data_IF_108732049332
#
_entry.id   IF_108732049332
#
_cell.length_a   1.000
_cell.length_b   1.000
_cell.length_c   1.000
_cell.angle_alpha   90.00
_cell.angle_beta   90.00
_cell.angle_gamma   90.00
#
_symmetry.space_group_name_H-M   'P 1'
#
loop_
_entity.id
_entity.type
_entity.pdbx_description
1 polymer ?
#
# COMPACT_ATOMS: atom_id res chain seq x y z
N UNK A 1 11.75 -27.11 4.10
CA UNK A 1 12.08 -26.17 3.53
C UNK A 1 11.60 -25.31 2.57
N UNK A 2 10.80 -26.06 1.62
CA UNK A 2 9.79 -25.07 0.26
C UNK A 2 8.91 -23.96 1.38
N UNK A 3 8.74 -23.95 2.47
CA UNK A 3 7.74 -22.87 2.92
C UNK A 3 8.19 -21.77 3.37
N UNK A 4 9.55 -21.97 3.95
CA UNK A 4 10.16 -20.60 4.22
C UNK A 4 10.52 -20.12 3.00
N UNK A 5 10.58 -20.72 2.25
CA UNK A 5 11.00 -20.60 0.65
C UNK A 5 10.02 -19.65 -0.14
N UNK A 6 9.16 -20.11 0.05
CA UNK A 6 7.60 -18.95 -0.36
C UNK A 6 7.15 -17.67 0.53
N UNK A 7 7.41 -18.00 1.68
CA UNK A 7 7.19 -16.51 2.04
C UNK A 7 8.60 -15.73 2.24
N UNK A 8 10.13 -16.11 2.13
CA UNK A 8 11.29 -15.13 1.60
C UNK A 8 10.46 -13.98 0.21
N UNK A 9 10.26 -15.48 -0.73
CA UNK A 9 10.03 -14.72 -2.12
C UNK A 9 8.90 -13.51 -2.18
N UNK A 10 8.20 -13.65 -1.44
CA UNK A 10 7.34 -12.94 -1.35
C UNK A 10 8.22 -10.72 -0.58
N UNK A 11 8.79 -11.49 1.01
CA UNK A 11 9.63 -10.42 1.49
C UNK A 11 10.24 -9.84 0.90
N UNK A 12 11.35 -10.74 0.22
CA UNK A 12 12.74 -10.13 -1.27
C UNK A 12 12.10 -9.21 -1.87
N UNK A 13 10.56 -9.57 -2.89
CA UNK A 13 9.87 -8.76 -3.90
C UNK A 13 9.14 -7.48 -3.22
N UNK A 14 9.31 -7.55 -1.89
CA UNK A 14 9.51 -6.25 -1.25
C UNK A 14 10.21 -5.29 -1.05
N UNK A 15 11.09 -5.61 -0.47
CA UNK A 15 12.38 -5.13 -0.27
C UNK A 15 13.33 -4.54 -1.26
N UNK A 16 13.06 -5.89 -2.45
CA UNK A 16 13.78 -5.27 -3.88
C UNK A 16 12.78 -3.90 -4.25
N UNK A 17 11.60 -3.48 -3.92
CA UNK A 17 10.66 -2.62 -4.53
C UNK A 17 10.81 -1.30 -3.88
N UNK A 18 11.74 -1.61 -2.49
CA UNK A 18 11.89 -0.88 -1.15
C UNK A 18 12.78 -0.54 -0.91
N UNK A 19 13.51 -0.39 -1.24
CA UNK A 19 15.44 -0.93 -0.89
C UNK A 19 15.41 0.83 0.47
N UNK A 20 14.64 1.45 0.33
CA UNK A 20 15.19 2.56 1.45
C UNK A 20 14.34 2.21 2.94
N UNK A 21 13.77 0.69 3.01
CA UNK A 21 12.55 -0.19 3.87
C UNK A 21 13.86 -0.34 4.85
N UNK A 22 15.05 -0.75 4.39
CA UNK A 22 16.22 -1.19 5.31
C UNK A 22 17.06 -0.23 6.25
N UNK A 23 16.52 1.04 5.74
CA UNK A 23 16.31 2.13 6.60
C UNK A 23 15.54 2.32 7.49
N UNK A 24 14.26 2.14 7.16
CA UNK A 24 13.17 2.49 7.60
C UNK A 24 12.72 1.60 8.95
N UNK A 25 12.76 0.33 8.45
CA UNK A 25 12.55 -0.50 9.41
C UNK A 25 12.93 -0.51 10.60
N UNK A 26 14.21 0.05 11.09
CA UNK A 26 14.71 0.29 12.15
C UNK A 26 13.58 0.75 13.29
N UNK A 27 12.94 1.61 12.96
CA UNK A 27 11.99 2.66 13.26
C UNK A 27 10.53 2.34 13.71
N UNK A 28 10.18 0.40 13.23
CA UNK A 28 9.20 -0.47 13.33
C UNK A 28 9.89 -0.99 15.08
N UNK A 29 8.80 -0.96 15.53
CA UNK A 29 8.91 -1.91 17.13
C UNK A 29 8.93 -3.32 16.76
N UNK A 30 10.52 -3.91 17.41
CA UNK A 30 10.94 -5.52 16.88
C UNK A 30 9.86 -6.51 16.78
N UNK A 31 8.98 -6.40 17.56
CA UNK A 31 7.71 -7.49 17.36
C UNK A 31 6.50 -7.22 16.23
N UNK A 32 6.66 -6.19 15.81
CA UNK A 32 6.16 -5.69 14.47
C UNK A 32 6.14 -6.04 13.16
N UNK A 33 7.88 -5.87 13.30
CA UNK A 33 8.58 -6.08 11.74
C UNK A 33 8.44 -7.16 10.90
N UNK A 34 8.25 -8.20 11.47
CA UNK A 34 7.65 -9.80 10.65
C UNK A 34 5.87 -9.33 9.75
N UNK A 35 5.42 -9.10 10.83
CA UNK A 35 4.22 -8.37 10.36
C UNK A 35 3.98 -7.58 9.49
N UNK A 36 4.74 -6.45 9.63
CA UNK A 36 4.87 -5.23 8.84
C UNK A 36 5.33 -5.70 7.62
N UNK A 37 6.76 -6.42 6.90
CA UNK A 37 6.69 -7.28 6.24
C UNK A 37 5.82 -7.65 5.26
N UNK A 38 5.34 -8.60 5.86
CA UNK A 38 4.02 -9.45 5.51
C UNK A 38 2.95 -8.82 4.82
N UNK A 39 3.02 -7.81 5.81
CA UNK A 39 1.16 -6.84 5.26
C UNK A 39 1.77 -6.01 4.17
N UNK A 40 2.90 -5.27 3.90
CA UNK A 40 3.09 -4.74 3.05
C UNK A 40 3.38 -5.58 1.71
N UNK A 41 4.18 -6.87 2.09
CA UNK A 41 4.08 -8.01 0.50
C UNK A 41 2.60 -8.39 0.14
N UNK A 42 1.83 -8.30 1.02
CA UNK A 42 0.05 -8.39 0.36
C UNK A 42 -0.25 -7.28 -0.32
N UNK A 43 -0.29 -6.23 0.70
CA UNK A 43 -0.70 -4.91 -0.03
C UNK A 43 -0.31 -4.33 -1.84
N UNK A 44 1.22 -5.54 -1.73
CA UNK A 44 1.72 -5.37 -3.17
C UNK A 44 1.47 -6.16 -4.11
N UNK A 45 1.06 -7.53 -3.58
CA UNK A 45 0.30 -8.35 -4.70
C UNK A 45 -0.71 -7.68 -4.84
N UNK A 46 -1.93 -6.61 -4.41
CA UNK A 46 -2.50 -6.19 -4.92
C UNK A 46 -2.33 -5.12 -6.09
N UNK A 47 -1.38 -4.15 -5.29
CA UNK A 47 -0.61 -3.08 -6.40
C UNK A 47 -0.44 -3.63 -7.93
N UNK A 48 0.44 -5.11 -7.86
CA UNK A 48 0.97 -5.89 -9.18
C UNK A 48 -0.98 -6.33 -9.72
N UNK A 49 -1.18 -6.69 -9.63
CA UNK A 49 -3.23 -6.77 -9.52
C UNK A 49 -3.68 -5.79 -10.42
N UNK A 50 -3.69 -4.67 -9.49
CA UNK A 50 -4.09 -3.46 -10.14
C UNK A 50 -2.94 -3.03 -11.37
N UNK A 51 -2.21 -3.50 -11.12
CA UNK A 51 -1.23 -2.45 -12.48
C UNK A 51 -1.18 -3.60 -13.41
N UNK A 52 -1.27 -4.71 -13.37
CA UNK A 52 -1.66 -5.30 -14.46
C UNK A 52 -1.36 -4.95 -15.88
N UNK A 53 0.16 -5.63 -16.67
CA UNK A 53 0.15 -5.03 -18.48
C UNK A 53 -0.94 -6.07 -19.36
N UNK A 54 -1.30 -5.60 -20.49
CA UNK A 54 -2.48 -6.76 -21.18
C UNK A 54 -3.43 -6.70 -20.75
N UNK A 55 -3.66 -7.70 -21.16
CA UNK A 55 -5.08 -9.14 -20.37
C UNK A 55 -5.24 -8.55 -19.44
N UNK A 56 -6.53 -8.01 -18.80
CA UNK A 56 -6.72 -8.49 -17.08
C UNK A 56 -6.97 -9.39 -16.60
N UNK A 57 -7.31 -10.35 -17.47
CA UNK A 57 -8.28 -11.34 -17.05
C UNK A 57 -8.20 -12.30 -16.06
N UNK A 58 -5.79 -13.04 -16.14
CA UNK A 58 -5.53 -13.76 -15.40
C UNK A 58 -5.23 -12.65 -13.72
N UNK A 59 -5.12 -11.12 -13.58
CA UNK A 59 -5.17 -10.66 -13.18
C UNK A 59 -6.60 -10.62 -12.04
N UNK A 60 -7.46 -10.58 -12.87
CA UNK A 60 -8.86 -10.67 -12.00
C UNK A 60 -8.83 -11.90 -11.57
N UNK A 61 -8.80 -12.91 -12.16
CA UNK A 61 -9.35 -14.16 -11.24
C UNK A 61 -8.04 -14.46 -10.45
N UNK A 62 -6.85 -13.82 -10.17
CA UNK A 62 -5.96 -14.06 -8.81
C UNK A 62 -6.79 -12.75 -7.72
N UNK A 63 -7.36 -11.68 -8.00
CA UNK A 63 -7.77 -11.21 -7.34
C UNK A 63 -9.13 -11.43 -7.00
N UNK A 64 -9.65 -12.24 -7.48
CA UNK A 64 -10.79 -13.35 -6.63
C UNK A 64 -10.47 -14.54 -5.69
N UNK A 65 -8.97 -15.02 -6.30
CA UNK A 65 -8.82 -16.09 -5.51
C UNK A 65 -8.32 -15.51 -4.19
N UNK A 66 -7.82 -14.24 -4.31
CA UNK A 66 -7.28 -13.60 -3.11
C UNK A 66 -8.69 -12.86 -2.15
N UNK A 67 -9.73 -12.66 -2.94
CA UNK A 67 -11.18 -12.53 -2.06
C UNK A 67 -11.07 -13.45 -1.06
N UNK A 68 -11.00 -14.41 -1.79
CA UNK A 68 -11.37 -16.04 -1.16
C UNK A 68 -10.54 -16.11 0.24
N UNK A 69 -9.02 -16.23 -0.06
CA UNK A 69 -7.85 -16.77 0.92
C UNK A 69 -8.40 -15.60 2.23
N UNK A 70 -8.60 -14.46 1.76
CA UNK A 70 -8.58 -13.17 2.70
C UNK A 70 -10.43 -13.71 3.58
N UNK A 71 -11.67 -14.21 3.16
CA UNK A 71 -12.03 -15.02 3.72
C UNK A 71 -11.90 -16.22 4.68
N UNK A 72 -11.34 -16.80 4.12
CA UNK A 72 -10.53 -17.77 4.74
C UNK A 72 -9.76 -17.60 5.93
N UNK A 73 -9.04 -16.41 5.71
CA UNK A 73 -8.38 -15.66 7.20
C UNK A 73 -9.30 -15.71 8.27
N UNK A 74 -10.12 -15.10 7.84
CA UNK A 74 -11.21 -14.94 8.89
C UNK A 74 -12.16 -16.07 9.67
N UNK A 75 -11.67 -17.00 8.82
CA UNK A 75 -11.96 -18.66 9.41
C UNK A 75 -10.63 -19.28 10.59
N UNK A 76 -9.90 -19.04 10.19
CA UNK A 76 -8.63 -19.45 10.49
C UNK A 76 -8.16 -20.72 9.30
N UNK A 77 -8.53 -20.36 8.39
CA UNK A 77 -7.96 -21.11 7.26
C UNK A 77 -7.11 -21.11 6.28
N UNK A 78 -5.94 -20.21 6.50
CA UNK A 78 -5.04 -19.71 6.14
C UNK A 78 -4.24 -21.19 5.05
N UNK A 79 -3.92 -21.13 3.55
CA UNK A 79 -3.22 -21.85 3.48
C UNK A 79 -2.08 -20.93 2.51
N UNK A 80 -2.03 -19.25 2.79
CA UNK A 80 -1.14 -18.63 1.82
C UNK A 80 0.35 -18.42 2.57
N UNK A 81 1.62 -18.76 2.07
CA UNK A 81 2.30 -18.18 3.32
C UNK A 81 2.51 -17.00 4.17
N UNK A 82 1.65 -16.15 3.79
CA UNK A 82 1.74 -14.25 3.88
C UNK A 82 0.33 -14.69 5.50
N UNK A 83 -0.76 -15.73 4.73
CA UNK A 83 -1.53 -16.02 5.90
C UNK A 83 -0.98 -16.66 7.10
N UNK A 84 -0.25 -17.55 7.31
CA UNK A 84 0.80 -17.81 8.49
C UNK A 84 1.35 -16.91 9.39
N UNK A 85 1.70 -15.46 8.87
CA UNK A 85 2.07 -14.89 9.31
C UNK A 85 0.99 -13.56 10.05
N UNK A 86 0.16 -13.59 9.18
CA UNK A 86 -0.82 -12.54 9.09
C UNK A 86 -2.52 -12.71 9.47
N UNK A 87 -3.20 -14.08 9.36
CA UNK A 87 -3.94 -14.70 9.90
C UNK A 87 -3.77 -15.29 11.46
N UNK A 88 -3.23 -15.44 11.99
CA UNK A 88 -3.19 -15.38 13.61
C UNK A 88 -3.56 -14.13 14.10
N UNK A 89 -3.57 -12.99 13.62
CA UNK A 89 -4.50 -11.76 13.79
C UNK A 89 -6.07 -11.47 13.58
N UNK A 90 -6.50 -11.12 14.49
CA UNK A 90 -7.78 -10.92 14.36
C UNK A 90 -8.49 -9.54 13.35
N UNK A 91 -8.10 -9.59 12.45
CA UNK A 91 -8.32 -8.35 11.54
C UNK A 91 -9.87 -8.31 11.15
N UNK A 92 -10.09 -7.48 10.40
CA UNK A 92 -11.66 -7.15 9.97
C UNK A 92 -11.01 -8.17 8.51
N UNK A 93 -10.82 -9.63 8.09
CA UNK A 93 -10.25 -9.82 6.49
C UNK A 93 -11.44 -9.75 5.86
N UNK A 94 -12.64 -10.37 6.11
CA UNK A 94 -14.09 -10.53 5.51
C UNK A 94 -14.48 -9.10 4.85
N UNK A 95 -13.88 -8.20 5.41
CA UNK A 95 -14.52 -6.18 5.18
C UNK A 95 -13.26 -6.03 3.80
N UNK A 96 -12.12 -6.46 4.33
CA UNK A 96 -10.89 -6.12 3.08
C UNK A 96 -11.49 -6.79 2.09
N UNK A 97 -11.81 -8.01 1.97
CA UNK A 97 -11.89 -9.02 0.82
C UNK A 97 -13.12 -8.45 0.23
N UNK A 98 -14.09 -7.70 0.70
CA UNK A 98 -15.22 -7.27 0.00
C UNK A 98 -14.64 -6.07 -0.50
N UNK A 99 -13.71 -5.40 -0.70
CA UNK A 99 -13.17 -4.61 -1.19
C UNK A 99 -12.17 -3.99 -2.51
N UNK A 100 -11.60 -5.51 -2.17
CA UNK A 100 -11.06 -5.49 -3.78
C UNK A 100 -11.23 -5.31 -4.97
N UNK A 101 -12.54 -5.62 -5.51
CA UNK A 101 -12.82 -5.58 -6.21
C UNK A 101 -12.37 -3.67 -6.69
N UNK A 102 -12.12 -2.92 -5.85
CA UNK A 102 -11.56 -1.57 -5.99
C UNK A 102 -10.44 -1.70 -6.61
N UNK A 103 -9.62 -2.62 -6.68
CA UNK A 103 -7.96 -2.90 -8.01
C UNK A 103 -8.31 -2.93 -9.13
N UNK A 104 -9.91 -3.49 -10.04
CA UNK A 104 -10.34 -3.64 -10.75
C UNK A 104 -10.70 -2.27 -11.19
N UNK A 105 -11.59 -1.67 -10.88
CA UNK A 105 -12.96 -0.41 -10.49
C UNK A 105 -11.14 0.86 -10.93
N UNK A 106 -10.06 0.73 -10.26
CA UNK A 106 -9.23 1.85 -10.39
C UNK A 106 -8.53 1.99 -11.85
N UNK A 107 -8.64 0.69 -12.38
CA UNK A 107 -7.80 0.38 -14.04
C UNK A 107 -8.51 1.04 -14.91
N UNK A 108 -9.80 1.82 -14.72
CA UNK A 108 -10.16 2.35 -15.70
C UNK A 108 -9.58 4.22 -15.31
N UNK A 109 -9.49 4.99 -16.45
CA UNK A 109 -9.60 6.21 -16.16
C UNK A 109 -10.18 7.31 -15.74
N UNK A 110 -10.11 7.85 -14.58
CA UNK A 110 -10.90 8.30 -13.83
C UNK A 110 -11.34 9.87 -14.80
N UNK A 111 -12.67 10.66 -14.09
CA UNK A 111 -12.41 11.84 -14.64
C UNK A 111 -12.27 12.85 -14.02
N UNK A 112 -11.80 12.45 -13.11
CA UNK A 112 -11.52 13.69 -11.81
C UNK A 112 -10.80 12.89 -10.75
N UNK A 113 -9.83 13.66 -9.79
CA UNK A 113 -9.20 13.49 -8.41
C UNK A 113 -10.51 12.93 -7.62
N UNK A 114 -11.43 13.67 -7.17
CA UNK A 114 -12.47 12.92 -6.44
C UNK A 114 -13.40 12.07 -6.89
N UNK A 115 -13.01 11.98 -8.35
CA UNK A 115 -13.73 10.36 -8.61
C UNK A 115 -12.64 8.84 -8.14
N UNK A 116 -11.41 9.60 -8.94
CA UNK A 116 -10.57 8.51 -7.98
C UNK A 116 -10.37 8.12 -6.96
N UNK A 117 -10.58 9.02 -6.15
CA UNK A 117 -10.01 8.97 -4.52
C UNK A 117 -11.75 8.20 -3.78
N UNK A 118 -12.91 8.43 -4.58
CA UNK A 118 -14.08 7.64 -4.03
C UNK A 118 -14.13 6.23 -4.63
N UNK A 119 -13.22 5.91 -5.83
CA UNK A 119 -13.27 5.09 -6.03
C UNK A 119 -12.04 4.02 -4.97
N UNK A 120 -11.75 4.43 -4.80
CA UNK A 120 -10.85 4.12 -3.62
C UNK A 120 -11.22 3.82 -2.61
N UNK A 121 -12.33 4.50 -1.73
CA UNK A 121 -12.71 4.99 -0.45
C UNK A 121 -12.77 3.74 0.19
N UNK A 122 -13.50 2.67 0.01
CA UNK A 122 -13.75 1.86 1.20
C UNK A 122 -12.58 0.35 1.44
N UNK A 123 -12.08 0.14 0.06
CA UNK A 123 -10.21 -0.46 0.36
C UNK A 123 -9.41 0.25 1.02
N UNK A 124 -9.68 1.81 0.92
CA UNK A 124 -8.80 2.34 1.83
C UNK A 124 -9.09 2.43 3.31
N UNK A 125 -10.14 2.50 3.49
CA UNK A 125 -10.91 2.54 5.00
C UNK A 125 -10.90 0.86 5.24
N UNK A 126 -11.35 0.12 4.56
CA UNK A 126 -10.63 -1.34 5.11
C UNK A 126 -9.14 -2.01 5.43
N UNK A 127 -8.45 -1.38 4.44
CA UNK A 127 -6.75 -0.99 4.90
C UNK A 127 -6.43 -0.88 6.38
N UNK A 128 -6.79 0.50 6.44
CA UNK A 128 -6.89 1.45 7.88
C UNK A 128 -7.40 0.78 9.12
N UNK A 129 -8.45 -0.14 8.97
CA UNK A 129 -9.16 -1.09 9.86
C UNK A 129 -8.20 -1.98 9.45
N UNK A 130 -8.00 -2.92 9.08
CA UNK A 130 -6.98 -3.66 9.30
C UNK A 130 -5.55 -3.76 10.05
N UNK A 131 -4.93 -2.63 9.70
CA UNK A 131 -4.11 -1.91 10.61
C UNK A 131 -3.99 -1.47 11.29
N UNK A 132 -5.41 -0.87 11.95
CA UNK A 132 -5.56 -0.67 13.33
C UNK A 132 -5.19 -1.69 14.44
N UNK A 133 -5.80 -3.16 14.06
CA UNK A 133 -5.83 -4.68 14.77
C UNK A 133 -4.49 -5.01 14.70
N UNK A 134 -3.55 -4.90 13.31
CA UNK A 134 -2.21 -5.14 13.06
C UNK A 134 -0.93 -4.94 13.81
N UNK A 135 -1.61 -3.30 14.39
CA UNK A 135 -0.73 -2.66 14.77
C UNK A 135 -0.99 -1.57 15.87
N UNK A 136 -1.95 -1.93 16.59
CA UNK A 136 -2.61 -2.10 17.87
C UNK A 136 -3.25 -0.58 17.85
N UNK A 137 -3.57 0.45 16.87
CA UNK A 137 -3.99 1.29 16.84
C UNK A 137 -5.30 1.63 17.17
N UNK A 138 -5.13 2.69 18.21
CA UNK A 138 -6.65 3.19 18.49
C UNK A 138 -7.56 4.16 18.24
N UNK A 139 -6.25 4.94 17.95
CA UNK A 139 -6.73 6.42 17.04
C UNK A 139 -7.57 5.98 15.72
N UNK A 140 -8.52 6.92 15.03
CA UNK A 140 -8.91 6.50 13.52
C UNK A 140 -7.72 7.39 12.71
N UNK A 141 -8.16 6.51 11.49
CA UNK A 141 -6.74 6.30 10.43
C UNK A 141 -6.81 7.21 9.10
N UNK A 142 -6.64 7.47 8.95
CA UNK A 142 -6.56 8.33 7.24
C UNK A 142 -6.70 8.10 6.12
N UNK A 143 -8.02 7.06 6.30
CA UNK A 143 -8.33 6.87 4.92
C UNK A 143 -7.75 7.33 3.26
N UNK A 144 -8.13 8.54 3.48
CA UNK A 144 -7.64 9.47 2.08
C UNK A 144 -5.97 9.51 1.74
N UNK A 145 -5.25 9.49 3.08
CA UNK A 145 -3.60 9.73 2.65
C UNK A 145 -3.40 8.01 2.10
N UNK A 146 -4.17 6.70 2.20
CA UNK A 146 -3.99 5.15 1.58
C UNK A 146 -4.58 5.49 0.44
N UNK A 147 -5.50 6.35 0.08
CA UNK A 147 -6.36 6.49 -1.78
C UNK A 147 -5.17 7.07 -2.34
N UNK A 148 -4.63 8.23 -1.79
CA UNK A 148 -3.83 8.71 -2.71
C UNK A 148 -2.53 8.24 -2.97
N UNK A 149 -1.88 7.68 -2.07
CA UNK A 149 -0.29 6.41 -2.20
C UNK A 149 -0.92 5.93 -2.97
N UNK A 150 -2.41 4.67 -3.25
CA UNK A 150 -2.28 4.11 -4.03
C UNK A 150 -2.60 4.60 -5.52
N UNK A 151 -3.58 5.71 -5.60
CA UNK A 151 -3.41 6.37 -7.06
C UNK A 151 -1.86 6.81 -7.68
N UNK A 152 -0.60 6.92 -6.94
CA UNK A 152 0.52 7.54 -6.94
C UNK A 152 1.21 6.30 -7.45
N UNK A 153 1.17 5.25 -6.89
CA UNK A 153 1.70 3.92 -7.31
C UNK A 153 0.85 3.51 -8.53
N UNK A 154 -0.53 3.65 -8.88
CA UNK A 154 -0.92 3.39 -10.26
C UNK A 154 -0.42 4.17 -10.93
N UNK A 155 -0.38 5.79 -10.48
CA UNK A 155 0.57 6.33 -11.93
C UNK A 155 1.82 6.17 -12.26
N UNK A 156 2.85 5.53 -11.02
CA UNK A 156 4.08 5.18 -11.25
C UNK A 156 4.21 3.90 -12.61
N UNK A 157 3.27 3.26 -12.88
CA UNK A 157 3.43 1.97 -13.60
C UNK A 157 2.24 2.34 -14.84
N UNK A 158 1.14 3.26 -14.90
CA UNK A 158 0.29 3.20 -15.88
C UNK A 158 0.33 4.53 -16.41
N UNK A 159 1.16 5.75 -16.09
CA UNK A 159 1.85 6.69 -16.76
C UNK A 159 0.05 7.18 -17.20
N UNK A 160 0.47 8.14 -18.05
CA UNK A 160 -0.89 8.97 -18.64
C UNK A 160 -2.78 8.15 -18.54
N UNK A 161 -2.50 6.87 -18.73
CA UNK A 161 -3.64 5.60 -18.48
C UNK A 161 -4.42 6.10 -16.66
N UNK A 162 -3.57 6.87 -15.69
CA UNK A 162 -4.06 7.05 -14.42
C UNK A 162 -4.40 8.12 -14.22
N UNK A 163 -3.89 8.79 -15.26
CA UNK A 163 -4.39 10.41 -15.38
C UNK A 163 -5.82 11.05 -15.46
N UNK A 164 -7.05 11.54 -15.34
CA UNK A 164 -8.06 12.14 -16.09
C UNK A 164 -7.68 12.13 -16.94
N UNK A 165 -8.34 12.62 -18.22
CA UNK A 165 -8.90 12.77 -19.37
C UNK A 165 -8.40 14.47 -19.90
N UNK A 166 -7.70 14.88 -20.39
CA UNK A 166 -7.21 15.91 -20.51
C UNK A 166 -5.94 16.92 -19.43
N UNK A 167 -5.78 15.97 -18.93
CA UNK A 167 -4.76 15.91 -17.54
C UNK A 167 -3.43 15.27 -17.56
N UNK A 168 -2.17 16.15 -17.58
CA UNK A 168 -0.84 15.84 -17.93
C UNK A 168 -0.47 15.16 -16.84
N UNK A 169 0.19 14.20 -17.09
CA UNK A 169 0.74 13.59 -15.82
C UNK A 169 1.35 14.23 -15.03
N UNK A 170 1.89 15.73 -14.79
CA UNK A 170 2.86 16.52 -14.01
C UNK A 170 1.60 16.98 -13.18
N UNK A 171 0.56 17.92 -14.08
CA UNK A 171 -0.64 18.09 -13.46
C UNK A 171 -1.34 17.15 -12.43
N UNK A 172 -1.51 15.70 -12.85
CA UNK A 172 -1.94 15.21 -11.75
C UNK A 172 -1.25 14.75 -10.67
N UNK A 173 0.20 13.91 -11.02
CA UNK A 173 0.89 13.94 -9.83
C UNK A 173 1.11 15.17 -8.66
N UNK A 174 0.87 16.44 -9.32
CA UNK A 174 0.84 17.66 -8.37
C UNK A 174 -0.05 17.82 -7.63
N UNK A 175 -1.05 17.56 -8.13
CA UNK A 175 -2.89 17.52 -7.58
C UNK A 175 -2.48 15.86 -6.35
N UNK A 176 -2.05 14.49 -6.58
CA UNK A 176 -1.94 14.03 -5.89
C UNK A 176 -0.98 14.37 -4.56
N UNK A 177 0.31 15.02 -4.85
CA UNK A 177 1.19 15.45 -3.84
C UNK A 177 0.33 16.65 -2.85
N UNK A 178 -0.72 17.40 -3.78
CA UNK A 178 -1.40 18.15 -2.52
C UNK A 178 -2.35 17.40 -2.03
N UNK A 179 -3.23 16.67 -2.33
CA UNK A 179 -4.21 15.78 -1.85
C UNK A 179 -3.29 15.03 -0.80
N UNK A 180 -1.99 14.66 -0.62
CA UNK A 180 -1.27 13.75 -0.31
C UNK A 180 -1.12 14.65 1.74
N UNK A 181 -1.79 14.11 2.54
CA UNK A 181 -1.76 14.59 4.05
C UNK A 181 0.20 14.12 4.40
N UNK A 182 0.51 15.73 4.76
CA UNK A 182 2.33 15.52 5.34
C UNK A 182 2.46 15.02 6.50
N UNK A 183 0.79 14.81 7.42
CA UNK A 183 1.23 14.06 8.67
C UNK A 183 -0.07 13.15 8.42
N UNK A 184 0.06 11.86 8.20
CA UNK A 184 -1.25 11.53 7.94
C UNK A 184 -1.65 10.29 9.28
N UNK A 185 -2.99 10.32 9.28
CA UNK A 185 -3.11 9.51 11.24
C UNK A 185 -3.08 8.47 10.63
N UNK A 186 -2.21 7.27 10.10
CA UNK A 186 -1.96 6.16 10.02
C UNK A 186 -1.28 5.43 11.00
N UNK A 187 -1.44 3.67 10.70
CA UNK A 187 -0.62 2.96 12.14
C UNK A 187 1.25 3.20 11.76
N UNK A 188 1.78 3.29 12.71
CA UNK A 188 3.24 3.87 12.41
C UNK A 188 4.01 2.87 11.61
N UNK A 189 3.87 1.65 11.01
CA UNK A 189 4.98 1.51 9.50
C UNK A 189 4.15 2.02 8.60
N UNK A 190 2.68 2.09 8.24
CA UNK A 190 2.00 2.57 6.98
C UNK A 190 2.34 4.38 7.02
N UNK A 191 2.62 4.84 8.26
CA UNK A 191 3.41 6.39 8.41
C UNK A 191 4.48 6.77 7.51
N UNK A 192 5.74 5.51 8.00
CA UNK A 192 7.18 5.52 7.83
C UNK A 192 6.94 5.17 6.05
N UNK A 193 6.40 4.42 5.62
CA UNK A 193 5.94 4.10 3.97
C UNK A 193 5.65 5.03 3.13
N UNK A 194 4.53 5.27 3.63
CA UNK A 194 3.80 6.67 2.94
C UNK A 194 4.12 8.14 2.95
N UNK A 195 5.55 8.57 3.71
CA UNK A 195 6.00 9.35 4.15
C UNK A 195 7.07 9.16 3.12
N UNK A 196 7.67 8.13 2.98
CA UNK A 196 8.98 7.75 1.95
C UNK A 196 8.19 7.76 0.46
N UNK A 197 6.94 6.88 0.03
CA UNK A 197 6.61 6.65 -1.19
C UNK A 197 5.89 8.65 -1.48
N UNK A 198 5.75 9.65 -0.84
CA UNK A 198 5.52 10.87 -0.32
C UNK A 198 6.37 11.42 -1.18
N UNK A 199 8.09 11.23 -0.22
CA UNK A 199 9.19 12.15 -1.02
C UNK A 199 9.67 11.39 -2.24
N UNK A 200 9.14 10.50 -2.74
CA UNK A 200 9.57 10.26 -3.81
C UNK A 200 9.14 10.75 -5.15
N UNK A 201 7.82 10.69 -4.42
CA UNK A 201 6.79 11.73 -5.77
C UNK A 201 7.24 13.06 -5.73
N UNK A 202 7.77 13.60 -4.55
CA UNK A 202 8.06 15.40 -4.43
C UNK A 202 9.16 15.45 -5.00
N UNK A 203 10.50 14.23 -4.68
CA UNK A 203 11.71 14.47 -5.75
C UNK A 203 11.90 14.43 -7.12
N UNK A 204 10.47 13.50 -7.64
CA UNK A 204 10.77 13.42 -9.30
C UNK A 204 9.89 14.32 -9.73
N UNK A 205 8.92 15.38 -8.84
CA UNK A 205 8.41 16.34 -9.34
C UNK A 205 9.54 17.59 -9.31
N UNK A 206 10.37 17.55 -8.69
CA UNK A 206 11.47 18.83 -8.64
C UNK A 206 12.51 18.25 -9.53
N UNK A 207 12.30 17.14 -10.70
CA UNK A 207 13.39 16.84 -11.50
C UNK A 207 14.82 15.83 -10.60
N UNK A 208 14.28 15.37 -9.25
CA UNK A 208 15.52 14.63 -8.83
C UNK A 208 15.49 13.39 -9.07
N UNK A 209 16.18 12.65 -9.17
CA UNK A 209 16.04 10.80 -8.54
C UNK A 209 15.05 10.94 -7.29
N UNK A 210 13.99 9.82 -7.56
CA UNK A 210 13.36 9.50 -6.48
C UNK A 210 13.67 9.06 -5.79
N UNK A 211 14.43 8.24 -5.17
CA UNK A 211 15.49 7.49 -4.05
C UNK A 211 15.92 8.90 -3.44
N UNK A 212 15.75 9.32 -2.16
CA UNK A 212 16.48 9.91 -1.15
C UNK A 212 17.74 9.83 -0.99
N UNK A 213 18.83 10.60 -0.85
CA UNK A 213 20.28 10.09 -0.16
C UNK A 213 19.77 9.33 1.00
N UNK A 214 20.64 8.65 1.62
CA UNK A 214 20.34 7.82 3.12
C UNK A 214 19.73 8.81 4.42
N UNK A 215 20.57 9.75 4.12
CA UNK A 215 20.91 10.65 5.39
C UNK A 215 19.20 11.39 5.62
N UNK A 216 18.55 11.62 4.35
CA UNK A 216 17.53 12.22 3.95
C UNK A 216 15.95 10.89 4.39
N UNK A 217 16.60 9.75 4.02
CA UNK A 217 15.98 8.73 4.52
C UNK A 217 15.64 8.29 5.81
N UNK A 218 16.37 8.60 6.45
CA UNK A 218 16.82 8.34 8.25
C UNK A 218 15.92 8.98 8.68
N UNK A 219 16.19 10.51 8.48
CA UNK A 219 15.88 11.95 8.60
C UNK A 219 13.70 11.59 8.58
N UNK A 220 13.37 11.49 7.10
CA UNK A 220 12.22 10.96 6.87
C UNK A 220 11.39 9.90 7.94
N UNK A 221 12.43 8.92 8.10
CA UNK A 221 11.86 7.51 8.31
C UNK A 221 11.85 7.57 9.85
N UNK A 222 12.53 8.36 10.51
CA UNK A 222 12.42 8.86 12.21
C UNK A 222 11.52 9.78 12.43
N UNK A 223 10.45 10.67 11.56
CA UNK A 223 10.18 12.05 11.65
C UNK A 223 8.37 11.06 11.68
N UNK A 224 8.47 10.31 10.60
CA UNK A 224 6.76 9.42 10.24
C UNK A 224 6.93 8.54 11.15
N UNK A 225 7.94 7.61 12.26
CA UNK A 225 7.70 6.83 13.13
C UNK A 225 7.24 8.08 14.49
N UNK A 226 8.30 8.78 15.02
CA UNK A 226 7.72 9.84 15.96
C UNK A 226 6.50 9.92 15.96
N UNK A 227 5.34 10.23 15.65
CA UNK A 227 3.63 10.51 15.34
C UNK A 227 3.16 9.09 16.66
N UNK A 228 1.75 9.65 16.81
CA UNK A 228 0.88 9.16 17.94
C UNK A 228 0.51 8.07 17.13
N UNK A 229 0.14 7.43 18.00
CA UNK A 229 -0.71 5.87 17.33
C UNK A 229 -2.00 5.55 18.28
#
# INVERSE_FOLDING_TARGET
MSQSSALDSFLDKWASRWPEWSVAEPFIPEPQRRVTAAWFALLQEWEDIMNIAGDPLPADAKLAWWQQELRDWSEQRSRHPLGRVLEPVRAPWAQLADTLPAMQAARVQPASLVQALAQLRGFAEAVVAAEAVLFARTQPGDAAAVAVQWLDARQRVAGDSAAPGGVSAVAWRTQLLRAWPRKPALARPHRVWSRLARLRLQRELAGKPAYAPPVQQLWHSWRAASGAD
#
